data_IF_495021356646
#
_entry.id   IF_495021356646
#
_cell.length_a   1.000
_cell.length_b   1.000
_cell.length_c   1.000
_cell.angle_alpha   90.00
_cell.angle_beta   90.00
_cell.angle_gamma   90.00
#
_symmetry.space_group_name_H-M   'P 1'
#
loop_
_entity.id
_entity.type
_entity.pdbx_description
1 polymer ?
#
# COMPACT_ATOMS: atom_id res chain seq x y z
N UNK A 1 -7.14 -16.00 -17.94
CA UNK A 1 -6.69 -16.00 -16.25
C UNK A 1 -6.20 -14.67 -16.37
N UNK A 2 -7.06 -13.97 -14.96
CA UNK A 2 -6.45 -12.61 -14.53
C UNK A 2 -5.16 -12.73 -14.03
N UNK A 3 -4.40 -11.92 -14.26
CA UNK A 3 -2.88 -11.48 -13.85
C UNK A 3 -3.27 -11.36 -12.26
N UNK A 4 -2.25 -12.29 -11.70
CA UNK A 4 -1.99 -12.54 -10.11
C UNK A 4 -2.25 -11.13 -9.65
N UNK A 5 -1.83 -10.05 -9.73
CA UNK A 5 -2.17 -8.78 -9.16
C UNK A 5 -3.34 -8.16 -9.26
N UNK A 6 -4.14 -8.64 -10.33
CA UNK A 6 -5.76 -8.33 -10.53
C UNK A 6 -6.40 -8.67 -9.04
N UNK A 7 -6.31 -10.41 -9.24
CA UNK A 7 -7.17 -11.13 -8.13
C UNK A 7 -6.68 -10.67 -7.04
N UNK A 8 -5.36 -10.62 -6.85
CA UNK A 8 -5.08 -10.10 -5.11
C UNK A 8 -5.80 -8.54 -4.80
N UNK A 9 -5.87 -7.76 -5.98
CA UNK A 9 -6.89 -6.30 -5.64
C UNK A 9 -8.55 -6.70 -5.03
N UNK A 10 -8.21 -7.44 -5.98
CA UNK A 10 -10.18 -7.73 -5.91
C UNK A 10 -10.35 -8.32 -5.14
N UNK A 11 -10.05 -9.30 -4.82
CA UNK A 11 -10.42 -10.55 -3.54
C UNK A 11 -9.70 -9.48 -1.88
N UNK A 12 -9.13 -8.46 -2.18
CA UNK A 12 -8.83 -7.86 -0.85
C UNK A 12 -9.82 -6.35 -0.78
N UNK A 13 -10.22 -5.96 -1.97
CA UNK A 13 -11.45 -4.91 -2.03
C UNK A 13 -12.59 -4.82 -1.13
N UNK A 14 -13.21 -5.61 -1.13
CA UNK A 14 -13.87 -5.59 -0.21
C UNK A 14 -13.77 -5.40 1.70
N UNK A 15 -12.81 -5.39 1.85
CA UNK A 15 -12.09 -5.31 3.20
C UNK A 15 -12.18 -4.05 3.56
N UNK A 16 -12.15 -3.08 2.59
CA UNK A 16 -12.09 -1.25 2.60
C UNK A 16 -11.05 -0.50 3.25
N UNK A 17 -10.29 -1.56 3.16
CA UNK A 17 -8.43 -0.59 3.51
C UNK A 17 -7.92 -0.16 2.43
N UNK A 18 -8.88 0.68 1.48
CA UNK A 18 -8.17 0.99 0.27
C UNK A 18 -7.68 -0.13 -1.25
N UNK A 19 -6.94 0.14 -2.14
CA UNK A 19 -6.25 -0.64 -3.40
C UNK A 19 -5.24 -1.52 -3.02
N UNK A 20 -5.39 -2.57 -2.42
CA UNK A 20 -4.01 -3.51 -2.50
C UNK A 20 -3.29 -3.86 -3.50
N UNK A 21 -1.77 -3.49 -3.16
CA UNK A 21 -0.79 -3.87 -4.10
C UNK A 21 0.02 -4.94 -4.03
N UNK A 22 -0.14 -5.75 -5.21
CA UNK A 22 0.65 -6.89 -4.92
C UNK A 22 2.68 -7.03 -4.88
N UNK A 23 2.74 -5.50 -5.34
CA UNK A 23 4.18 -5.42 -4.75
C UNK A 23 4.14 -4.04 -4.11
N UNK A 24 4.25 -3.75 -2.95
CA UNK A 24 4.03 -2.54 -2.36
C UNK A 24 5.31 -1.70 -2.28
N UNK A 25 6.45 -2.42 -2.61
CA UNK A 25 7.57 -1.94 -2.65
C UNK A 25 7.77 -0.91 -3.31
N UNK A 26 8.05 0.49 -3.48
CA UNK A 26 8.06 1.70 -4.24
C UNK A 26 9.16 1.46 -5.46
N UNK A 27 9.90 2.07 -6.35
CA UNK A 27 10.65 1.94 -7.04
C UNK A 27 11.72 2.91 -7.42
N UNK A 28 11.57 3.64 -6.19
CA UNK A 28 12.42 4.57 -5.66
C UNK A 28 12.82 4.12 -4.30
N UNK A 29 13.57 4.30 -3.70
CA UNK A 29 14.13 3.59 -2.48
C UNK A 29 13.06 4.59 -1.14
N UNK A 30 12.50 5.23 -1.86
CA UNK A 30 11.50 5.73 -1.25
C UNK A 30 10.40 5.73 -0.77
N UNK A 31 9.51 5.75 0.39
CA UNK A 31 8.04 4.91 0.68
C UNK A 31 7.16 5.92 -0.27
N UNK A 32 5.77 5.55 -0.13
CA UNK A 32 4.53 6.42 -0.95
C UNK A 32 4.22 7.18 -0.14
N UNK A 33 4.01 8.31 -0.65
CA UNK A 33 3.79 9.83 -0.06
C UNK A 33 2.53 10.03 -0.03
N UNK A 34 1.88 10.65 1.04
CA UNK A 34 0.41 11.50 1.00
C UNK A 34 0.69 12.65 -0.33
N UNK A 35 -0.02 12.75 -1.52
CA UNK A 35 0.20 13.59 -2.35
C UNK A 35 0.61 13.04 -3.63
N UNK A 36 1.17 11.63 -3.88
CA UNK A 36 1.95 10.99 -4.76
C UNK A 36 0.58 10.95 -5.81
N UNK A 37 0.98 11.44 -6.70
CA UNK A 37 0.07 10.81 -8.52
C UNK A 37 1.13 10.18 -9.17
N UNK A 38 0.46 8.92 -9.47
CA UNK A 38 0.63 7.80 -9.92
C UNK A 38 0.08 6.77 -10.75
N UNK A 39 0.42 5.93 -11.22
CA UNK A 39 -0.06 4.69 -11.79
C UNK A 39 0.12 3.26 -11.29
N UNK A 40 -0.73 2.80 -11.24
CA UNK A 40 -0.18 1.07 -11.09
C UNK A 40 -0.12 -0.17 -12.41
N UNK A 41 1.09 -0.15 -11.66
CA UNK A 41 1.80 -1.47 -13.13
C UNK A 41 2.22 -2.53 -12.71
N UNK A 42 1.39 -3.49 -13.17
CA UNK A 42 1.78 -5.14 -12.70
C UNK A 42 2.11 -5.30 -11.38
N UNK A 43 0.46 -4.32 -10.82
CA UNK A 43 0.46 -4.65 -8.87
C UNK A 43 1.66 -3.84 -8.32
N UNK A 44 2.15 -2.77 -8.77
CA UNK A 44 3.22 -2.13 -8.66
C UNK A 44 2.85 -0.28 -8.55
N UNK A 45 3.01 0.42 -7.39
CA UNK A 45 2.58 2.39 -7.52
C UNK A 45 3.81 2.56 -8.43
N UNK A 46 3.34 3.73 -9.14
CA UNK A 46 4.74 4.35 -10.04
C UNK A 46 4.29 5.80 -9.94
N UNK A 47 5.17 6.93 -9.27
CA UNK A 47 5.21 7.86 -8.79
C UNK A 47 5.09 8.83 -10.08
N UNK A 48 4.55 9.80 -10.10
CA UNK A 48 4.55 10.57 -11.30
C UNK A 48 5.71 11.91 -10.65
N UNK A 49 4.32 11.97 -9.97
CA UNK A 49 5.34 13.75 -9.24
C UNK A 49 4.34 13.36 -7.77
N UNK A 50 4.31 14.29 -6.96
CA UNK A 50 4.09 14.80 -5.68
C UNK A 50 3.04 16.13 -5.72
N UNK A 51 1.57 15.61 -5.51
CA UNK A 51 0.80 17.25 -5.69
C UNK A 51 0.94 18.01 -4.88
N UNK A 52 1.31 17.94 -3.60
CA UNK A 52 1.82 18.83 -2.36
C UNK A 52 2.96 19.22 -2.58
N UNK A 53 4.08 19.03 -3.10
CA UNK A 53 5.45 19.69 -3.29
C UNK A 53 5.70 20.32 -4.01
N UNK A 54 6.45 21.62 -4.68
CA UNK A 54 6.82 22.34 -5.06
C UNK A 54 7.46 21.47 -6.52
N UNK A 55 7.21 22.05 -7.95
CA UNK A 55 7.50 21.72 -9.12
C UNK A 55 9.10 21.61 -9.09
N UNK A 56 9.98 21.88 -8.55
CA UNK A 56 11.45 22.23 -7.99
C UNK A 56 11.72 20.75 -7.11
N UNK A 57 10.90 20.78 -6.59
CA UNK A 57 11.06 19.46 -5.57
C UNK A 57 11.68 18.14 -6.20
N UNK A 58 12.93 17.58 -5.67
CA UNK A 58 13.67 16.45 -6.00
C UNK A 58 11.99 15.27 -7.01
N UNK A 59 11.09 15.05 -6.00
CA UNK A 59 10.34 14.14 -6.58
C UNK A 59 9.45 14.35 -7.34
N UNK A 60 9.46 15.69 -8.09
CA UNK A 60 8.99 16.18 -8.72
C UNK A 60 9.52 16.53 -10.37
N UNK A 61 11.02 16.09 -10.07
CA UNK A 61 11.66 16.30 -11.50
C UNK A 61 12.09 15.42 -12.29
N UNK A 62 11.78 13.59 -11.87
CA UNK A 62 11.89 13.17 -13.13
C UNK A 62 11.34 12.82 -13.45
N UNK A 63 9.56 13.02 -13.79
CA UNK A 63 8.61 13.08 -14.82
C UNK A 63 8.02 14.53 -15.10
N UNK A 64 8.37 15.26 -14.24
CA UNK A 64 8.13 16.75 -14.30
C UNK A 64 6.67 16.90 -13.70
N UNK A 65 5.72 18.10 -13.67
CA UNK A 65 4.52 18.41 -13.57
C UNK A 65 4.03 18.78 -14.77
N UNK A 66 2.93 19.16 -13.99
CA UNK A 66 1.29 19.40 -15.48
C UNK A 66 1.99 21.10 -15.75
N UNK A 67 1.78 21.49 -16.90
CA UNK A 67 1.95 23.06 -17.23
C UNK A 67 1.04 23.92 -16.46
N UNK A 68 1.62 25.02 -15.81
CA UNK A 68 0.82 25.84 -14.51
C UNK A 68 0.80 25.54 -13.39
N UNK A 69 1.08 24.10 -12.69
CA UNK A 69 1.26 23.83 -11.65
C UNK A 69 1.29 24.29 -11.25
N UNK A 70 0.21 24.59 -9.78
CA UNK A 70 0.21 25.01 -7.82
C UNK A 70 0.03 23.67 -7.24
N UNK A 71 0.99 23.99 -6.24
CA UNK A 71 1.09 22.57 -5.05
C UNK A 71 -0.40 22.70 -4.29
N UNK A 72 -1.31 22.00 -4.26
CA UNK A 72 -1.90 21.20 -3.22
C UNK A 72 -1.79 21.58 -2.13
N UNK A 73 -2.16 22.80 -1.56
CA UNK A 73 -2.26 23.06 0.19
C UNK A 73 -3.27 22.31 0.52
N UNK A 74 -3.09 21.23 1.43
CA UNK A 74 -4.03 20.88 2.01
C UNK A 74 -4.03 21.46 3.63
N UNK A 75 -4.67 21.60 4.48
CA UNK A 75 -5.40 22.24 5.77
C UNK A 75 -5.04 21.27 6.63
N UNK A 76 -4.31 21.40 8.07
CA UNK A 76 -4.11 19.86 8.64
C UNK A 76 -4.80 19.25 9.21
N UNK A 77 -6.36 19.83 9.20
CA UNK A 77 -7.62 19.48 10.11
C UNK A 77 -7.77 18.45 8.70
N UNK A 78 -7.59 17.92 7.56
CA UNK A 78 -8.15 17.53 7.00
C UNK A 78 -6.76 15.97 6.91
N UNK A 79 -5.75 16.11 7.38
CA UNK A 79 -4.63 14.47 7.54
C UNK A 79 -5.36 14.42 8.82
N UNK A 80 -5.88 13.14 8.79
CA UNK A 80 -6.54 12.25 9.74
C UNK A 80 -4.86 11.09 10.16
N UNK A 81 -3.90 11.06 10.84
CA UNK A 81 -3.19 10.22 11.32
C UNK A 81 -4.04 8.75 12.08
N UNK A 82 -4.79 7.80 11.88
CA UNK A 82 -4.68 6.68 12.27
C UNK A 82 -3.75 6.04 12.48
N UNK A 83 -3.46 5.92 14.13
CA UNK A 83 -2.04 5.31 14.40
C UNK A 83 -2.57 3.35 14.53
N UNK A 84 -3.90 3.33 14.13
CA UNK A 84 -4.67 2.02 14.12
C UNK A 84 -4.90 1.44 13.19
N UNK A 85 -4.79 1.84 11.75
CA UNK A 85 -4.83 1.36 10.60
C UNK A 85 -3.72 0.39 10.67
N UNK A 86 -4.59 -1.25 10.81
CA UNK A 86 -3.65 -2.60 10.36
C UNK A 86 -2.87 -2.34 11.74
N UNK A 87 -3.32 -2.33 13.08
CA UNK A 87 -2.62 -2.93 14.35
C UNK A 87 -2.09 -4.66 14.02
N UNK A 88 -2.90 -5.48 13.00
CA UNK A 88 -2.26 -6.55 13.37
C UNK A 88 -1.49 -7.33 12.77
N UNK A 89 -0.41 -7.44 13.35
CA UNK A 89 0.61 -7.83 13.26
C UNK A 89 0.94 -8.76 11.89
N UNK A 90 -0.21 -9.40 11.51
CA UNK A 90 -0.29 -10.44 10.43
C UNK A 90 -2.15 -10.02 10.25
N UNK A 91 -2.63 -9.39 9.18
CA UNK A 91 -4.13 -10.02 8.09
C UNK A 91 -4.09 -11.20 8.05
N UNK A 92 -4.56 -12.35 8.60
CA UNK A 92 -4.67 -13.95 8.84
C UNK A 92 -5.97 -14.20 7.69
N UNK A 93 -6.33 -15.41 7.60
CA UNK A 93 -8.05 -15.76 7.25
C UNK A 93 -8.33 -16.08 8.90
N UNK A 94 -9.62 -15.57 9.27
CA UNK A 94 -10.48 -15.91 10.35
C UNK A 94 -10.34 -17.39 10.76
N UNK A 95 -9.60 -18.26 10.10
CA UNK A 95 -9.40 -19.89 10.39
C UNK A 95 -8.53 -19.81 10.54
N UNK A 96 -7.05 -19.16 11.04
CA UNK A 96 -5.46 -19.19 10.73
C UNK A 96 -5.63 -19.15 12.42
N UNK A 97 -4.79 -19.38 13.52
CA UNK A 97 -4.92 -19.75 14.91
C UNK A 97 -3.39 -19.36 14.52
N UNK A 98 -2.40 -17.87 15.45
CA UNK A 98 -1.54 -17.70 15.61
C UNK A 98 -0.88 -18.79 17.16
N UNK A 99 0.31 -19.28 16.47
CA UNK A 99 0.25 -20.17 17.90
C UNK A 99 1.83 -20.60 18.02
N UNK A 100 1.93 -19.46 19.03
CA UNK A 100 3.50 -19.35 19.59
C UNK A 100 4.01 -20.52 20.61
N UNK A 101 5.10 -21.56 19.71
CA UNK A 101 5.55 -22.95 20.50
C UNK A 101 6.94 -22.07 20.99
N UNK A 102 6.99 -22.37 22.26
CA UNK A 102 8.15 -22.47 23.08
C UNK A 102 9.39 -23.38 23.01
N UNK A 103 10.20 -23.72 22.85
CA UNK A 103 11.07 -24.91 22.71
C UNK A 103 10.81 -26.10 22.95
N UNK A 104 10.42 -27.31 22.17
CA UNK A 104 9.87 -28.85 22.59
C UNK A 104 8.29 -28.65 22.55
N UNK A 105 7.66 -28.42 21.35
CA UNK A 105 6.81 -28.87 20.71
C UNK A 105 6.55 -28.71 19.21
N UNK A 106 6.18 -30.15 18.67
CA UNK A 106 5.89 -30.20 17.13
C UNK A 106 4.42 -30.07 16.97
N UNK A 107 4.31 -29.14 16.39
CA UNK A 107 2.55 -28.58 15.91
C UNK A 107 2.13 -28.63 14.16
N UNK A 108 1.31 -29.62 13.99
CA UNK A 108 0.57 -30.07 12.58
C UNK A 108 -0.08 -28.74 12.42
N UNK A 109 0.43 -28.13 11.67
CA UNK A 109 -0.80 -26.99 10.72
C UNK A 109 -1.67 -27.94 9.85
N UNK A 110 -2.94 -28.01 10.08
CA UNK A 110 -3.69 -28.63 9.22
C UNK A 110 -4.16 -27.67 8.32
N UNK A 111 -3.71 -27.14 6.89
CA UNK A 111 -4.60 -25.97 6.12
C UNK A 111 -5.40 -26.79 5.65
N UNK A 112 -6.82 -26.73 6.25
CA UNK A 112 -7.97 -27.38 5.63
C UNK A 112 -8.40 -25.81 4.43
N UNK A 113 -7.74 -26.39 3.20
CA UNK A 113 -8.75 -25.79 2.01
C UNK A 113 -10.19 -26.51 1.60
N UNK A 114 -10.78 -26.05 1.80
CA UNK A 114 -12.23 -25.76 1.28
C UNK A 114 -12.29 -26.97 -0.44
#
# INVERSE_FOLDING_TARGET
>A
MDLPWNVYAEQLSGLGYGYALWNPQPIEDSEVLIGDVGWIRKGRFHRLFNAMKDAQDPLNLSFGVPDSYVPLRLDKKLVVKDDGAIIAPSVMSESIIKVEVGADAQVCVQVCCL
#
